data_IF_342177979079
#
_entry.id   IF_342177979079
#
_cell.length_a   1.000
_cell.length_b   1.000
_cell.length_c   1.000
_cell.angle_alpha   90.00
_cell.angle_beta   90.00
_cell.angle_gamma   90.00
#
_symmetry.space_group_name_H-M   'P 1'
#
loop_
_entity.id
_entity.type
_entity.pdbx_description
1 polymer ?
#
# COMPACT_ATOMS: atom_id res chain seq x y z
N UNK A 1 -20.70 -6.30 4.59
CA UNK A 1 -21.42 -6.92 5.42
C UNK A 1 -22.47 -6.93 5.20
N UNK A 2 -23.50 -7.06 6.09
CA UNK A 2 -25.11 -6.68 6.27
C UNK A 2 -24.98 -5.88 7.85
N UNK A 3 -25.56 -4.54 7.25
CA UNK A 3 -25.39 -3.82 8.26
C UNK A 3 -26.74 -3.41 8.95
N UNK A 4 -27.46 -4.65 8.92
CA UNK A 4 -28.44 -4.56 10.20
C UNK A 4 -27.41 -5.26 11.15
N UNK A 5 -26.46 -5.78 11.07
CA UNK A 5 -26.08 -6.56 12.18
C UNK A 5 -25.09 -5.90 13.12
N UNK A 6 -24.87 -4.85 12.86
CA UNK A 6 -23.56 -4.08 13.84
C UNK A 6 -24.54 -2.62 13.74
N UNK A 7 -24.02 -1.53 15.00
CA UNK A 7 -24.54 -0.50 15.39
C UNK A 7 -23.92 0.33 14.56
N UNK A 8 -22.63 0.57 14.69
CA UNK A 8 -21.66 1.20 13.93
C UNK A 8 -19.97 1.03 13.37
N UNK A 9 -19.59 0.66 12.67
CA UNK A 9 -18.40 0.18 12.47
C UNK A 9 -17.42 1.41 11.71
N UNK A 10 -15.96 1.43 13.05
CA UNK A 10 -14.82 2.65 12.98
C UNK A 10 -13.69 1.49 11.78
N UNK A 11 -13.04 2.42 11.09
CA UNK A 11 -11.70 1.30 10.68
C UNK A 11 -11.59 2.18 9.55
N UNK A 12 -10.42 1.67 8.89
CA UNK A 12 -9.57 2.51 7.56
C UNK A 12 -10.10 2.18 6.28
N UNK A 13 -10.07 3.20 5.57
CA UNK A 13 -10.62 3.12 4.20
C UNK A 13 -9.32 2.49 3.08
N UNK A 14 -9.42 0.90 3.54
CA UNK A 14 -8.51 0.16 2.26
C UNK A 14 -8.95 0.70 0.77
N UNK A 15 -9.59 0.90 0.25
CA UNK A 15 -9.82 1.34 -0.79
C UNK A 15 -9.40 2.73 -1.32
N UNK A 16 -9.25 3.79 -0.20
CA UNK A 16 -8.87 5.13 -0.43
C UNK A 16 -7.31 4.77 -0.21
N UNK A 17 -6.89 3.90 0.52
CA UNK A 17 -5.34 4.05 1.36
C UNK A 17 -4.84 3.61 -0.69
N UNK A 18 -5.37 2.51 -0.82
CA UNK A 18 -4.91 2.01 -2.38
C UNK A 18 -4.70 3.35 -3.50
N UNK A 19 -6.16 3.88 -3.39
CA UNK A 19 -6.17 5.19 -4.48
C UNK A 19 -4.71 5.94 -4.41
N UNK A 20 -4.83 6.26 -2.81
CA UNK A 20 -3.60 7.40 -2.72
C UNK A 20 -2.42 7.00 -2.85
N UNK A 21 -1.73 5.77 -2.72
CA UNK A 21 -0.55 5.39 -2.91
C UNK A 21 -0.35 5.06 -4.77
N UNK A 22 -1.64 4.77 -5.52
CA UNK A 22 -0.95 4.46 -7.01
C UNK A 22 -1.43 6.29 -7.14
N UNK A 23 -1.87 6.71 -7.07
CA UNK A 23 -2.11 8.30 -7.46
C UNK A 23 -0.88 9.09 -7.13
N UNK A 24 0.33 8.96 -5.69
CA UNK A 24 1.57 9.10 -5.54
C UNK A 24 2.37 8.83 -6.36
N UNK A 25 2.15 7.16 -6.58
CA UNK A 25 3.63 6.61 -7.77
C UNK A 25 3.08 7.37 -9.12
N UNK A 26 1.77 7.49 -9.68
CA UNK A 26 1.35 8.20 -10.79
C UNK A 26 2.16 9.90 -11.40
N UNK A 27 2.32 10.41 -9.63
CA UNK A 27 2.46 12.50 -9.88
C UNK A 27 4.24 11.92 -9.57
N UNK A 28 4.49 10.36 -8.86
CA UNK A 28 5.98 10.38 -8.86
C UNK A 28 6.82 10.39 -10.26
N UNK A 29 6.05 9.44 -10.87
CA UNK A 29 6.64 9.02 -11.81
C UNK A 29 6.51 10.50 -13.11
N UNK A 30 5.65 11.43 -12.80
CA UNK A 30 5.40 12.12 -13.73
C UNK A 30 6.82 13.25 -13.24
N UNK A 31 6.67 13.34 -12.04
CA UNK A 31 8.18 13.97 -11.74
C UNK A 31 9.04 13.51 -12.22
N UNK A 32 9.48 12.67 -12.16
CA UNK A 32 10.74 12.37 -12.22
C UNK A 32 11.07 11.77 -13.77
N UNK A 33 10.32 12.74 -14.37
CA UNK A 33 10.23 12.33 -16.16
C UNK A 33 10.03 10.58 -16.64
N UNK A 34 9.17 9.84 -15.79
CA UNK A 34 9.01 8.34 -16.09
C UNK A 34 7.54 8.11 -16.67
N UNK A 35 6.82 9.44 -16.77
CA UNK A 35 4.96 9.40 -16.83
C UNK A 35 5.21 8.87 -18.18
N UNK A 36 5.59 8.46 -19.46
CA UNK A 36 5.61 7.76 -20.30
C UNK A 36 6.04 6.85 -20.78
N UNK A 37 6.68 6.46 -19.50
CA UNK A 37 7.27 5.00 -20.23
C UNK A 37 6.79 3.99 -19.12
N UNK A 38 6.87 2.54 -20.29
CA UNK A 38 6.25 1.36 -19.59
C UNK A 38 6.66 1.14 -18.32
N UNK A 39 5.90 0.58 -17.35
CA UNK A 39 6.05 0.45 -15.73
C UNK A 39 5.50 -0.93 -15.53
N UNK A 40 6.62 -1.73 -15.21
CA UNK A 40 5.77 -2.85 -14.78
C UNK A 40 6.00 -3.68 -13.12
N UNK A 41 5.14 -3.65 -13.00
CA UNK A 41 4.16 -3.64 -11.39
C UNK A 41 4.27 -5.17 -10.94
N UNK A 42 4.50 -5.54 -9.54
CA UNK A 42 4.45 -6.33 -9.34
C UNK A 42 3.18 -6.41 -8.19
N UNK A 43 2.52 -7.02 -7.54
CA UNK A 43 1.63 -6.84 -6.21
C UNK A 43 1.74 -8.53 -5.22
N UNK A 44 1.98 -7.62 -4.44
CA UNK A 44 2.35 -8.61 -3.20
C UNK A 44 1.39 -8.73 -2.13
N UNK A 45 0.23 -9.34 -2.01
CA UNK A 45 -1.22 -8.92 -1.91
C UNK A 45 -1.02 -9.46 -0.30
N UNK A 46 -2.29 -9.49 0.46
CA UNK A 46 -1.79 -9.49 1.71
C UNK A 46 -2.58 -11.11 1.74
N UNK A 47 -3.64 -11.43 2.87
CA UNK A 47 -4.32 -12.58 2.94
C UNK A 47 -6.09 -12.27 2.12
N UNK A 48 -5.65 -13.00 1.26
CA UNK A 48 -6.51 -13.35 0.14
C UNK A 48 -8.14 -13.25 1.15
N UNK A 49 -8.80 -12.58 0.38
CA UNK A 49 -10.27 -11.71 1.36
C UNK A 49 -10.16 -11.41 2.44
N UNK A 50 -8.96 -10.65 2.58
CA UNK A 50 -9.25 -9.68 3.83
C UNK A 50 -9.59 -8.25 3.42
N UNK A 51 -10.43 -7.60 4.13
CA UNK A 51 -10.72 -6.56 3.59
C UNK A 51 -9.32 -5.51 3.22
N UNK A 52 -8.58 -5.25 3.79
CA UNK A 52 -7.12 -4.26 3.65
C UNK A 52 -7.05 -5.20 1.83
N UNK A 53 -6.63 -6.26 2.21
CA UNK A 53 -5.78 -7.23 0.46
C UNK A 53 -7.12 -6.20 -0.65
N UNK A 54 -8.51 -6.88 0.02
CA UNK A 54 -9.24 -6.18 -1.51
C UNK A 54 -9.49 -4.92 -1.61
N UNK A 55 -9.68 -3.26 -0.36
CA UNK A 55 -9.60 -2.55 -1.04
C UNK A 55 -8.38 -1.77 -1.67
N UNK A 56 -6.86 -2.53 -1.50
CA UNK A 56 -5.60 -2.41 -1.55
C UNK A 56 -5.19 -2.77 -2.92
N UNK A 57 -5.24 -4.06 -3.29
CA UNK A 57 -5.81 -4.50 -5.16
C UNK A 57 -6.70 -3.89 -5.80
N UNK A 58 -7.67 -3.32 -5.05
CA UNK A 58 -8.41 -2.73 -5.92
C UNK A 58 -8.09 -0.97 -6.48
N UNK A 59 -7.35 -0.82 -5.54
CA UNK A 59 -6.77 1.07 -5.45
C UNK A 59 -5.83 0.59 -6.76
N UNK A 60 -4.68 -0.35 -6.44
CA UNK A 60 -3.73 -0.37 -7.73
C UNK A 60 -4.31 -0.94 -9.16
N UNK A 61 -5.32 -2.16 -9.15
CA UNK A 61 -6.15 -2.72 -10.38
C UNK A 61 -6.54 -1.09 -11.09
N UNK A 62 -7.51 -0.62 -10.50
CA UNK A 62 -8.31 0.71 -11.09
C UNK A 62 -7.38 1.50 -11.60
N UNK A 63 -6.49 1.59 -10.80
CA UNK A 63 -5.17 2.67 -11.65
C UNK A 63 -4.43 2.19 -12.54
N UNK A 64 -3.81 0.68 -13.00
CA UNK A 64 -3.44 0.28 -14.05
C UNK A 64 -4.38 0.33 -14.90
N UNK A 65 -6.03 0.15 -15.30
CA UNK A 65 -6.51 0.42 -15.70
C UNK A 65 -6.85 1.64 -16.33
N UNK A 66 -6.62 3.19 -15.64
CA UNK A 66 -6.64 4.28 -16.35
C UNK A 66 -5.29 4.91 -17.07
N UNK A 67 -4.07 4.05 -16.16
CA UNK A 67 -2.76 4.49 -16.67
C UNK A 67 -2.54 3.40 -17.69
N UNK A 68 -2.25 3.31 -18.85
CA UNK A 68 -1.82 2.46 -20.19
C UNK A 68 -1.04 2.09 -20.06
N UNK A 69 -0.07 2.94 -19.72
CA UNK A 69 1.54 2.38 -19.72
C UNK A 69 2.14 1.60 -18.59
N UNK A 70 0.96 1.49 -17.34
CA UNK A 70 1.28 0.47 -16.18
C UNK A 70 0.98 -1.14 -16.74
N UNK A 71 1.95 -2.20 -16.13
CA UNK A 71 1.49 -3.26 -16.53
C UNK A 71 1.90 -4.05 -14.72
N UNK A 72 0.65 -4.07 -14.92
CA UNK A 72 0.31 -5.33 -13.50
C UNK A 72 1.06 -6.99 -14.13
N UNK A 73 2.40 -7.12 -13.60
CA UNK A 73 2.93 -8.30 -14.28
C UNK A 73 2.45 -9.76 -13.31
N UNK A 74 2.34 -9.45 -11.92
CA UNK A 74 1.61 -10.40 -11.32
C UNK A 74 0.67 -9.55 -9.84
N UNK A 75 0.12 -10.58 -9.32
CA UNK A 75 -0.59 -10.56 -7.82
C UNK A 75 -0.53 -11.81 -7.66
N UNK A 76 0.58 -11.76 -6.53
CA UNK A 76 0.85 -13.33 -5.45
C UNK A 76 0.64 -12.78 -4.50
N UNK A 77 0.00 -13.93 -3.10
CA UNK A 77 0.04 -13.76 -1.71
C UNK A 77 0.80 -13.46 -1.36
N UNK A 78 1.63 -12.96 -0.27
CA UNK A 78 2.43 -12.50 0.54
C UNK A 78 1.92 -13.45 2.27
N UNK A 79 0.33 -13.12 2.76
CA UNK A 79 -0.62 -13.50 3.57
C UNK A 79 -0.16 -12.39 4.63
N UNK A 80 0.36 -11.27 4.04
CA UNK A 80 1.16 -10.23 5.20
C UNK A 80 2.11 -10.49 6.24
N UNK A 81 3.28 -11.15 5.40
CA UNK A 81 3.92 -11.59 6.44
C UNK A 81 5.33 -11.88 5.83
N UNK A 82 6.59 -10.83 6.59
CA UNK A 82 8.01 -11.02 6.03
C UNK A 82 8.11 -12.64 4.90
N UNK A 83 8.29 -13.53 5.88
CA UNK A 83 8.60 -14.70 5.00
C UNK A 83 7.66 -14.99 3.87
N UNK A 84 6.58 -15.03 3.47
CA UNK A 84 5.85 -15.49 2.45
C UNK A 84 6.63 -14.05 1.30
N UNK A 85 6.20 -13.47 1.84
CA UNK A 85 6.79 -11.96 1.39
C UNK A 85 8.15 -12.08 0.55
N UNK A 86 8.77 -12.32 1.17
CA UNK A 86 10.37 -12.86 0.51
C UNK A 86 10.08 -14.06 -0.46
N UNK A 87 9.64 -15.03 0.01
CA UNK A 87 9.48 -16.30 -0.66
C UNK A 87 8.74 -16.30 -2.57
N UNK A 88 7.68 -15.09 -2.30
CA UNK A 88 6.80 -14.78 -3.54
C UNK A 88 8.06 -13.63 -4.40
N UNK A 89 8.64 -13.06 -3.66
CA UNK A 89 9.53 -11.68 -4.43
C UNK A 89 10.44 -12.40 -4.42
N UNK A 90 10.91 -13.80 -4.27
CA UNK A 90 12.33 -14.67 -5.31
C UNK A 90 11.59 -15.13 -5.86
N UNK A 91 10.87 -15.31 -6.10
CA UNK A 91 9.39 -16.59 -7.77
C UNK A 91 9.57 -15.59 -8.06
N UNK A 92 9.05 -14.25 -8.10
CA UNK A 92 9.02 -12.97 -9.48
C UNK A 92 10.07 -12.42 -9.65
N UNK A 93 11.30 -12.55 -9.20
CA UNK A 93 12.70 -12.10 -9.62
C UNK A 93 12.93 -13.32 -10.59
N UNK A 94 13.15 -14.73 -10.13
CA UNK A 94 13.38 -15.43 -11.56
C UNK A 94 12.55 -15.36 -12.17
N UNK A 95 11.37 -14.93 -12.35
CA UNK A 95 10.12 -15.07 -13.64
C UNK A 95 10.45 -14.15 -14.66
N UNK A 96 10.95 -12.99 -13.73
CA UNK A 96 10.41 -11.60 -14.57
C UNK A 96 11.73 -10.81 -14.72
N UNK A 97 12.59 -11.19 -13.74
CA UNK A 97 14.25 -10.93 -14.14
C UNK A 97 14.50 -9.62 -13.84
N UNK A 98 14.72 -8.53 -14.57
CA UNK A 98 14.98 -6.94 -14.77
C UNK A 98 13.70 -6.43 -15.43
N UNK A 99 12.38 -6.75 -15.27
CA UNK A 99 11.41 -6.60 -15.90
C UNK A 99 10.49 -5.74 -14.99
N UNK A 100 10.87 -5.47 -13.59
CA UNK A 100 10.33 -5.63 -12.34
C UNK A 100 10.89 -3.51 -12.19
N UNK A 101 9.98 -2.63 -12.45
CA UNK A 101 9.78 -1.56 -12.04
C UNK A 101 9.14 -1.08 -10.75
N UNK A 102 8.19 -1.86 -10.00
CA UNK A 102 7.69 -1.46 -8.82
C UNK A 102 6.90 -2.41 -8.34
N UNK A 103 7.89 -2.98 -7.01
CA UNK A 103 6.72 -3.80 -5.73
C UNK A 103 5.97 -2.58 -5.18
N UNK A 104 4.70 -3.48 -5.00
CA UNK A 104 3.87 -2.92 -4.45
C UNK A 104 3.28 -4.30 -3.18
N UNK A 105 3.32 -3.76 -2.01
CA UNK A 105 3.31 -4.97 -0.92
C UNK A 105 2.38 -4.27 -0.37
N UNK A 106 1.17 -5.00 0.06
CA UNK A 106 -0.06 -4.74 0.91
C UNK A 106 0.54 -4.56 2.10
N UNK A 107 1.77 -4.79 2.98
CA UNK A 107 1.76 -4.09 4.24
C UNK A 107 3.44 -4.51 4.25
N UNK A 108 3.84 -3.63 5.36
CA UNK A 108 5.41 -3.61 5.75
C UNK A 108 6.13 -5.03 5.74
N UNK A 109 5.42 -6.13 6.58
CA UNK A 109 5.77 -7.04 6.39
C UNK A 109 6.16 -7.62 5.19
N UNK A 110 5.42 -7.95 4.41
CA UNK A 110 5.65 -7.88 3.04
C UNK A 110 6.87 -7.20 2.23
N UNK A 111 6.90 -6.07 2.17
CA UNK A 111 7.90 -4.88 1.93
C UNK A 111 8.89 -5.46 2.39
N UNK A 112 9.74 -5.67 3.67
CA UNK A 112 11.14 -6.21 4.42
C UNK A 112 11.17 -7.33 3.73
N UNK A 113 10.50 -8.61 3.56
CA UNK A 113 10.36 -9.46 2.87
C UNK A 113 11.07 -9.75 1.10
N UNK A 114 10.47 -8.38 0.86
CA UNK A 114 10.79 -8.06 -0.62
C UNK A 114 11.80 -7.51 -0.82
N UNK A 115 12.35 -6.44 0.20
CA UNK A 115 13.59 -6.40 0.10
C UNK A 115 14.73 -6.92 0.18
N UNK A 116 14.48 -7.72 1.57
CA UNK A 116 15.50 -8.97 1.56
C UNK A 116 15.87 -9.80 0.22
N UNK A 117 14.90 -10.35 -0.66
CA UNK A 117 14.62 -10.84 -1.71
C UNK A 117 15.34 -10.07 -2.44
N UNK A 118 15.29 -8.83 -3.00
CA UNK A 118 15.59 -7.96 -3.92
C UNK A 118 17.34 -7.54 -3.47
N UNK A 119 17.52 -7.62 -2.43
CA UNK A 119 18.88 -7.19 -2.14
C UNK A 119 19.89 -8.58 -2.06
N UNK A 120 19.27 -9.51 -1.54
CA UNK A 120 20.05 -10.87 -1.64
C UNK A 120 20.02 -11.01 -3.41
N UNK A 121 19.41 -10.95 -4.28
CA UNK A 121 19.27 -11.02 -5.99
C UNK A 121 20.53 -10.15 -6.48
N UNK A 122 21.15 -9.51 -5.30
CA UNK A 122 22.40 -8.10 -5.81
C UNK A 122 21.10 -7.23 -6.70
N UNK A 123 20.22 -6.63 -6.28
CA UNK A 123 19.58 -5.88 -7.43
C UNK A 123 19.17 -4.38 -6.05
N UNK A 124 19.30 -3.22 -6.21
CA UNK A 124 18.93 -2.30 -5.51
C UNK A 124 17.48 -1.43 -5.49
N UNK A 125 17.10 -1.18 -4.46
CA UNK A 125 15.83 -0.50 -3.70
C UNK A 125 15.81 0.77 -3.29
N UNK A 126 15.09 1.57 -3.89
CA UNK A 126 15.18 3.06 -3.84
C UNK A 126 14.68 4.04 -4.51
N UNK A 127 14.74 5.27 -5.00
CA UNK A 127 14.38 6.33 -5.97
C UNK A 127 15.45 6.74 -7.37
N UNK A 128 16.58 5.95 -6.95
CA UNK A 128 17.77 5.90 -8.13
C UNK A 128 16.57 5.48 -9.19
N UNK A 129 17.41 5.44 -10.91
CA UNK A 129 16.69 5.23 -11.97
C UNK A 129 16.84 3.63 -12.44
N UNK A 130 17.60 3.00 -11.93
CA UNK A 130 17.71 1.79 -12.16
C UNK A 130 17.06 0.88 -10.83
N UNK A 131 16.90 1.88 -9.68
CA UNK A 131 16.29 0.82 -8.73
C UNK A 131 14.95 -0.06 -8.76
N UNK A 132 14.42 -0.44 -8.04
CA UNK A 132 13.51 -1.26 -8.09
C UNK A 132 12.39 0.03 -6.82
N UNK A 133 11.61 0.36 -7.33
CA UNK A 133 10.56 1.31 -6.39
C UNK A 133 9.92 -0.01 -5.70
N UNK A 134 9.46 0.23 -4.29
CA UNK A 134 8.93 -0.38 -3.14
C UNK A 134 7.99 0.54 -2.19
N UNK A 135 6.46 0.04 -2.42
CA UNK A 135 5.78 0.50 -1.74
C UNK A 135 5.42 -0.34 -0.67
N UNK A 136 4.67 0.37 0.21
CA UNK A 136 4.24 -0.19 1.07
C UNK A 136 2.77 0.34 2.44
N UNK A 137 2.47 -0.35 2.80
CA UNK A 137 1.00 -0.09 4.26
C UNK A 137 1.33 -0.66 5.64
N UNK A 138 0.80 0.32 6.74
CA UNK A 138 0.41 0.39 7.44
C UNK A 138 1.80 1.24 8.47
N UNK A 139 2.18 1.80 7.96
CA UNK A 139 3.16 2.61 8.65
C UNK A 139 4.19 2.59 10.02
N UNK A 140 4.26 1.16 9.83
CA UNK A 140 4.53 0.96 11.40
C UNK A 140 6.07 1.61 11.64
N UNK A 141 6.87 1.30 12.94
CA UNK A 141 8.29 2.41 13.13
C UNK A 141 9.02 1.93 11.99
N UNK A 142 9.35 0.60 11.85
CA UNK A 142 10.12 -0.43 11.17
C UNK A 142 10.13 0.39 9.33
N UNK A 143 8.90 0.09 9.25
CA UNK A 143 8.07 0.83 7.76
C UNK A 143 8.58 2.23 7.43
N UNK A 144 8.36 3.09 8.65
CA UNK A 144 9.28 4.85 8.73
C UNK A 144 10.19 4.90 8.17
N UNK A 145 11.58 4.03 9.18
CA UNK A 145 12.31 3.94 9.13
C UNK A 145 12.96 3.68 7.98
N UNK A 146 12.32 2.87 7.10
CA UNK A 146 12.51 2.31 5.74
C UNK A 146 12.59 3.31 4.54
N UNK A 147 11.31 4.09 5.15
CA UNK A 147 11.13 5.02 4.29
C UNK A 147 12.26 6.60 4.04
N UNK A 148 12.50 6.52 5.22
CA UNK A 148 13.39 7.45 5.89
C UNK A 148 15.05 7.36 5.09
N UNK A 149 15.36 5.89 5.31
CA UNK A 149 16.66 5.10 4.93
C UNK A 149 16.57 5.17 3.41
N UNK A 150 14.89 5.39 2.53
CA UNK A 150 14.81 5.56 1.23
C UNK A 150 14.42 4.13 0.57
N UNK A 151 14.60 3.52 1.04
CA UNK A 151 14.26 2.29 0.84
C UNK A 151 12.87 1.26 0.06
N UNK A 152 11.84 1.86 1.21
CA UNK A 152 10.50 2.26 0.51
C UNK A 152 10.52 3.54 0.18
N UNK A 153 9.43 3.67 -0.99
CA UNK A 153 9.41 5.26 -1.37
C UNK A 153 8.23 5.71 -0.87
N UNK A 154 7.28 5.17 -0.30
CA UNK A 154 6.09 5.38 0.16
C UNK A 154 5.61 4.52 1.07
N UNK A 155 5.02 4.85 2.07
CA UNK A 155 4.43 3.71 2.96
C UNK A 155 2.89 4.64 3.30
N UNK A 156 1.61 4.12 3.04
CA UNK A 156 0.65 4.76 3.59
C UNK A 156 -0.04 3.88 4.77
N UNK A 157 -0.55 5.10 5.38
CA UNK A 157 -1.05 4.57 7.06
C UNK A 157 -2.23 3.45 6.87
N UNK A 158 -2.11 3.08 7.97
CA UNK A 158 -3.08 2.56 8.46
C UNK A 158 -3.62 2.50 10.08
N UNK A 159 -4.50 3.70 10.23
CA UNK A 159 -4.00 4.01 11.76
C UNK A 159 -5.03 3.21 12.76
N UNK A 160 -4.27 1.98 13.77
CA UNK A 160 -4.84 1.51 14.71
C UNK A 160 -5.57 2.20 15.56
N UNK A 161 -5.42 3.77 16.13
CA UNK A 161 -6.32 4.63 16.81
C UNK A 161 -7.69 4.65 17.00
N UNK A 162 -8.26 3.81 16.77
CA UNK A 162 -9.99 3.70 16.85
C UNK A 162 -10.35 4.70 17.98
N UNK A 163 -9.89 4.25 19.19
CA UNK A 163 -10.74 4.90 20.58
C UNK A 163 -11.46 5.75 20.69
N UNK A 164 -10.60 7.04 20.49
CA UNK A 164 -11.24 8.23 20.40
C UNK A 164 -12.73 8.09 19.23
N UNK A 165 -12.47 7.58 18.70
CA UNK A 165 -13.57 7.71 17.83
C UNK A 165 -15.01 6.83 18.18
N UNK A 166 -14.69 5.59 18.45
CA UNK A 166 -15.65 4.71 19.48
C UNK A 166 -16.42 5.39 20.58
N UNK A 167 -15.42 6.43 21.59
CA UNK A 167 -16.16 6.81 22.58
C UNK A 167 -16.66 7.77 22.15
N UNK A 168 -16.76 8.75 21.07
CA UNK A 168 -17.56 9.50 20.33
C UNK A 168 -18.90 8.36 20.36
N UNK A 169 -19.08 7.41 19.68
CA UNK A 169 -19.94 6.47 18.90
C UNK A 169 -20.71 6.13 20.55
N UNK A 170 -20.21 5.90 21.10
CA UNK A 170 -20.87 5.55 22.33
C UNK A 170 -21.49 6.45 23.26
N UNK A 171 -20.96 8.07 23.23
CA UNK A 171 -21.24 8.66 23.80
C UNK A 171 -22.49 9.23 23.00
N UNK A 172 -22.76 8.91 21.40
CA UNK A 172 -23.66 9.67 20.97
C UNK A 172 -24.86 8.46 21.19
N UNK A 173 -24.85 7.40 21.35
CA UNK A 173 -25.67 6.08 21.79
C UNK A 173 -26.18 6.18 23.00
N UNK A 174 -25.56 7.20 24.42
CA UNK A 174 -26.08 7.21 25.55
C UNK A 174 -27.01 8.55 25.37
N UNK A 175 -26.71 9.44 24.43
CA UNK A 175 -27.37 10.67 24.44
C UNK A 175 -28.97 10.31 23.39
N UNK A 176 -29.39 9.04 23.05
CA UNK A 176 -30.16 8.72 21.98
C UNK A 176 -30.06 8.84 21.09
N UNK A 177 -29.07 9.74 20.31
CA UNK A 177 -28.03 9.73 18.88
C UNK A 177 -28.05 8.16 17.61
N UNK A 178 -28.50 8.47 16.62
CA UNK A 178 -27.88 7.60 16.14
C UNK A 178 -26.55 7.96 15.28
N UNK A 179 -25.80 7.38 15.51
CA UNK A 179 -24.11 8.02 15.25
C UNK A 179 -24.31 7.09 13.36
N UNK A 180 -23.47 7.95 12.56
CA UNK A 180 -23.62 7.01 10.94
C UNK A 180 -22.87 5.96 11.28
N UNK A 181 -23.36 5.03 10.44
CA UNK A 181 -22.82 3.67 10.41
C UNK A 181 -21.85 3.07 10.31
N UNK A 182 -20.82 3.83 9.08
CA UNK A 182 -19.43 3.31 9.03
C UNK A 182 -19.04 5.06 8.97
N UNK A 183 -17.69 4.93 9.82
CA UNK A 183 -16.33 5.92 10.19
C UNK A 183 -15.69 5.69 9.52
N UNK A 184 -14.56 6.09 9.27
CA UNK A 184 -13.53 5.65 8.64
C UNK A 184 -12.22 7.13 9.32
N UNK A 185 -11.23 6.45 9.76
CA UNK A 185 -10.37 7.42 10.27
C UNK A 185 -9.44 7.65 9.35
N UNK A 186 -9.17 8.96 10.23
CA UNK A 186 -7.95 9.71 8.68
C UNK A 186 -6.71 8.87 8.65
N UNK A 187 -5.89 9.11 7.56
CA UNK A 187 -4.96 8.60 7.28
C UNK A 187 -4.15 8.83 6.47
N UNK A 188 -2.60 8.98 6.34
CA UNK A 188 -1.71 10.01 6.09
C UNK A 188 -1.03 8.74 5.03
N UNK A 189 -0.34 9.62 4.41
CA UNK A 189 0.86 9.53 3.39
C UNK A 189 2.49 9.01 3.80
N UNK A 190 3.36 8.04 3.95
CA UNK A 190 4.76 8.87 4.09
C UNK A 190 5.41 8.57 3.01
N UNK A 191 6.44 9.48 2.50
CA UNK A 191 7.12 9.25 1.03
C UNK A 191 8.98 9.74 1.58
N UNK A 192 9.44 8.43 0.97
CA UNK A 192 11.09 9.07 0.86
C UNK A 192 11.48 10.27 0.18
N UNK A 193 10.40 10.87 -1.01
CA UNK A 193 10.79 11.80 -1.51
C UNK A 193 9.59 12.75 -1.41
N UNK A 194 10.40 14.28 -1.11
CA UNK A 194 9.53 15.33 -0.35
C UNK A 194 9.19 16.31 -1.75
N UNK A 195 8.09 16.72 -1.82
CA UNK A 195 7.18 17.61 -2.98
C UNK A 195 6.80 16.60 -4.20
N UNK A 196 6.31 15.81 -3.79
CA UNK A 196 5.31 14.73 -4.98
C UNK A 196 4.10 15.38 -4.37
N UNK A 197 3.55 16.26 -5.26
CA UNK A 197 2.12 16.90 -5.13
C UNK A 197 1.14 15.39 -5.43
N UNK A 198 1.11 14.89 -4.33
CA UNK A 198 -0.23 13.27 -4.41
C UNK A 198 -1.23 14.15 -3.90
N UNK A 199 -2.42 13.94 -4.51
CA UNK A 199 -3.44 13.89 -4.05
C UNK A 199 -3.89 14.13 -2.17
N UNK A 200 -4.37 14.74 -2.12
CA UNK A 200 -4.72 15.06 -0.91
C UNK A 200 -6.04 14.57 -0.94
#
# INVERSE_FOLDING_TARGET
SDESLYTAWVGSNFELEGKKAAAWLKAYLDKTGRGDEQINIVDIQGTIGASAQIGRTKGLEDACKENKNWNLLAEETGEFTQSKGQEVMESLLKKHKDDIDVVYCENDNEAFGAIDAITAAGKTVGTGKDDILVMSFDSTKTGLTDVKDGKIILDTECNPLHGPRVEEIIKALEAGETPEKQQYVDEEIFAAVEDVDSVK
#
